data_IF_818351015977
#
_entry.id   IF_818351015977
#
_cell.length_a   1.000
_cell.length_b   1.000
_cell.length_c   1.000
_cell.angle_alpha   90.00
_cell.angle_beta   90.00
_cell.angle_gamma   90.00
#
_symmetry.space_group_name_H-M   'P 1'
#
loop_
_entity.id
_entity.type
_entity.pdbx_description
1 polymer ?
#
# COMPACT_ATOMS: atom_id res chain seq x y z
N UNK A 1 1.53 -13.62 -24.72
CA UNK A 1 -0.14 -12.94 -24.03
C UNK A 1 0.27 -13.87 -23.18
N UNK A 2 0.89 -13.34 -21.70
CA UNK A 2 1.79 -13.59 -20.47
C UNK A 2 0.88 -13.24 -19.36
N UNK A 3 0.68 -13.70 -18.88
CA UNK A 3 0.04 -13.73 -16.98
C UNK A 3 -0.75 -12.59 -16.83
N UNK A 4 -1.79 -12.48 -17.03
CA UNK A 4 -3.04 -11.72 -15.79
C UNK A 4 -3.52 -12.85 -15.01
N UNK A 5 -2.52 -13.19 -14.04
CA UNK A 5 -2.88 -13.52 -12.53
C UNK A 5 -3.43 -12.40 -11.73
N UNK A 6 -4.42 -11.93 -11.31
CA UNK A 6 -5.05 -11.18 -10.35
C UNK A 6 -4.10 -11.33 -8.84
N UNK A 7 -2.85 -11.98 -8.57
CA UNK A 7 -2.30 -11.62 -7.52
C UNK A 7 -2.84 -11.80 -6.10
N UNK A 8 -3.24 -10.86 -5.75
CA UNK A 8 -4.17 -9.89 -4.84
C UNK A 8 -5.34 -9.59 -5.24
N UNK A 9 -6.66 -10.54 -5.44
CA UNK A 9 -8.09 -10.27 -5.86
C UNK A 9 -8.29 -9.51 -4.82
N UNK A 10 -8.23 -9.23 -3.41
CA UNK A 10 -8.81 -8.01 -2.81
C UNK A 10 -7.65 -7.29 -2.34
N UNK A 11 -7.20 -6.33 -2.63
CA UNK A 11 -6.13 -4.86 -2.54
C UNK A 11 -6.70 -4.02 -1.46
N UNK A 12 -6.18 -3.20 -0.82
CA UNK A 12 -6.44 -1.93 -0.17
C UNK A 12 -7.04 -1.39 -0.90
N UNK A 13 -8.50 -0.71 -0.99
CA UNK A 13 -9.03 0.23 -1.41
C UNK A 13 -9.12 2.13 -0.50
N UNK A 14 -9.83 2.70 -2.02
CA UNK A 14 -9.94 4.01 -0.68
C UNK A 14 -11.40 3.66 -0.46
N UNK A 15 -11.57 4.08 0.88
CA UNK A 15 -12.64 3.91 1.60
C UNK A 15 -13.43 4.86 1.36
N UNK A 16 -15.18 4.84 1.14
CA UNK A 16 -15.78 5.78 1.18
C UNK A 16 -15.90 6.84 2.33
N UNK A 17 -16.29 7.89 2.43
CA UNK A 17 -16.41 8.48 3.75
C UNK A 17 -17.50 8.30 5.19
N UNK A 18 -17.25 7.51 6.10
CA UNK A 18 -18.28 6.93 6.63
C UNK A 18 -17.64 6.79 8.42
N UNK A 19 -18.16 7.10 9.54
CA UNK A 19 -17.62 6.78 10.75
C UNK A 19 -16.89 5.00 10.48
N UNK A 20 -15.34 5.34 10.93
CA UNK A 20 -14.55 4.38 11.43
C UNK A 20 -14.20 3.67 9.43
N UNK A 21 -13.84 4.55 8.91
CA UNK A 21 -12.84 3.85 7.92
C UNK A 21 -11.79 4.84 7.74
N UNK A 22 -10.60 3.83 7.76
CA UNK A 22 -9.77 3.45 7.65
C UNK A 22 -8.29 4.03 6.56
N UNK A 23 -8.89 3.84 5.28
CA UNK A 23 -8.28 4.91 4.52
C UNK A 23 -8.87 5.57 3.28
N UNK A 24 -9.26 6.87 3.84
CA UNK A 24 -9.95 7.56 3.05
C UNK A 24 -9.79 8.33 2.04
N UNK A 25 -8.50 8.43 2.05
CA UNK A 25 -7.59 9.10 0.65
C UNK A 25 -6.59 8.52 -0.08
N UNK A 26 -6.40 8.80 -0.60
CA UNK A 26 -4.77 8.38 -1.58
C UNK A 26 -3.60 8.60 -0.82
N UNK A 27 -2.60 7.32 -0.54
CA UNK A 27 -1.60 7.51 0.37
C UNK A 27 -0.72 8.38 0.08
N UNK A 28 -0.42 8.63 -1.27
CA UNK A 28 0.38 9.69 -1.33
C UNK A 28 0.35 10.97 -1.21
N UNK A 29 -1.42 11.55 -0.95
CA UNK A 29 -1.93 12.63 -0.60
C UNK A 29 -1.70 12.74 0.95
N UNK A 30 -2.20 11.53 1.31
CA UNK A 30 -2.23 11.58 3.07
C UNK A 30 -0.06 12.03 3.24
N UNK A 31 0.88 11.64 2.87
CA UNK A 31 1.95 12.03 2.81
C UNK A 31 2.44 13.33 2.73
N UNK A 32 2.00 13.61 1.65
CA UNK A 32 2.46 15.14 1.20
C UNK A 32 1.76 16.21 1.82
N UNK A 33 0.20 16.03 2.80
CA UNK A 33 -0.52 16.35 3.64
C UNK A 33 0.13 16.75 4.79
N UNK A 34 1.16 15.28 5.20
CA UNK A 34 1.93 15.53 6.38
C UNK A 34 0.84 14.89 7.16
N UNK A 35 -0.28 14.17 6.97
CA UNK A 35 -1.40 13.71 7.82
C UNK A 35 -0.72 12.51 8.41
N UNK A 36 0.40 12.02 8.56
CA UNK A 36 1.41 10.27 9.03
C UNK A 36 1.71 10.59 10.46
N UNK A 37 1.82 9.93 11.08
CA UNK A 37 2.60 9.89 12.64
C UNK A 37 4.02 10.67 12.24
N UNK A 38 4.37 11.65 12.82
CA UNK A 38 5.83 11.95 12.62
C UNK A 38 6.17 11.44 14.23
N UNK A 39 7.09 10.26 13.28
CA UNK A 39 7.45 9.22 14.28
C UNK A 39 9.24 8.79 13.12
N UNK A 40 10.19 8.37 13.72
CA UNK A 40 11.59 7.81 12.62
C UNK A 40 11.29 6.88 12.81
N UNK A 41 11.00 6.31 11.48
CA UNK A 41 10.70 5.06 10.51
C UNK A 41 12.04 4.51 9.55
N UNK A 42 12.21 3.45 10.23
CA UNK A 42 13.15 2.59 9.20
C UNK A 42 12.52 1.51 8.12
N UNK A 43 12.89 1.87 7.01
CA UNK A 43 12.77 0.78 5.89
C UNK A 43 13.82 0.54 5.32
N UNK A 44 13.52 -0.61 4.52
CA UNK A 44 14.69 -1.51 3.57
C UNK A 44 14.11 -2.92 2.83
N UNK A 45 15.17 -3.06 2.07
CA UNK A 45 15.09 -4.38 1.15
C UNK A 45 16.14 -5.33 1.18
N UNK A 46 16.18 -6.64 0.58
CA UNK A 46 16.89 -7.56 0.90
C UNK A 46 17.55 -7.85 -0.68
N UNK A 47 18.86 -8.16 -1.10
CA UNK A 47 19.51 -8.24 -2.09
C UNK A 47 18.81 -9.59 -2.69
N UNK A 48 17.83 -10.30 -2.64
CA UNK A 48 16.87 -11.45 -2.83
C UNK A 48 15.41 -11.35 -3.29
N UNK A 49 14.78 -10.41 -2.80
CA UNK A 49 13.21 -10.06 -3.15
C UNK A 49 12.57 -10.34 -4.23
N UNK A 50 13.29 -10.44 -5.44
CA UNK A 50 12.72 -10.92 -6.63
C UNK A 50 12.53 -11.99 -7.13
N UNK A 51 13.42 -13.27 -5.76
CA UNK A 51 13.24 -14.72 -5.61
C UNK A 51 11.76 -14.98 -5.24
N UNK A 52 10.98 -14.20 -4.78
CA UNK A 52 9.84 -13.94 -3.80
C UNK A 52 9.01 -14.06 -5.41
N UNK A 53 8.63 -14.88 -5.89
CA UNK A 53 7.11 -14.42 -7.11
C UNK A 53 5.86 -14.41 -6.17
N UNK A 54 5.69 -13.04 -5.70
CA UNK A 54 4.59 -12.57 -5.72
C UNK A 54 3.84 -13.51 -6.91
N UNK A 55 2.87 -14.32 -7.35
CA UNK A 55 2.59 -14.82 -8.22
C UNK A 55 0.68 -14.28 -8.34
#
# INVERSE_FOLDING_TARGET
>A
IFDYDPMIPFRPVIEPHHPGAFLSEEPDQILKDGNMADIPWMTGFNSGEGALKVA
#
